data_IF_824920266395
#
_entry.id   IF_824920266395
#
_cell.length_a   1.000
_cell.length_b   1.000
_cell.length_c   1.000
_cell.angle_alpha   90.00
_cell.angle_beta   90.00
_cell.angle_gamma   90.00
#
_symmetry.space_group_name_H-M   'P 1'
#
loop_
_entity.id
_entity.type
_entity.pdbx_description
1 polymer ?
#
# COMPACT_ATOMS: atom_id res chain seq x y z
N UNK A 1 33.80 16.26 79.53
CA UNK A 1 32.19 15.74 79.17
C UNK A 1 32.21 15.14 77.62
N UNK A 2 32.08 13.55 77.93
CA UNK A 2 32.08 13.02 76.79
C UNK A 2 31.28 12.65 75.75
N UNK A 3 31.27 11.86 75.01
CA UNK A 3 30.88 11.27 73.56
C UNK A 3 31.42 11.42 72.24
N UNK A 4 32.84 10.94 71.51
CA UNK A 4 32.28 9.60 71.02
C UNK A 4 31.51 9.09 69.64
N UNK A 5 32.36 9.17 68.96
CA UNK A 5 31.68 8.49 67.29
C UNK A 5 30.23 8.01 67.48
N UNK A 6 29.88 8.41 66.35
CA UNK A 6 28.94 6.97 65.43
C UNK A 6 28.81 7.75 63.71
N UNK A 7 29.02 6.52 63.56
CA UNK A 7 27.73 6.30 62.20
C UNK A 7 26.85 6.52 62.28
N UNK A 8 25.97 7.98 60.99
CA UNK A 8 24.90 7.39 61.07
C UNK A 8 24.60 8.04 58.94
N UNK A 9 23.96 6.55 58.43
CA UNK A 9 23.56 7.21 56.88
C UNK A 9 22.22 8.07 56.89
N UNK A 10 21.76 8.68 55.81
CA UNK A 10 20.63 8.88 55.42
C UNK A 10 20.98 9.26 54.44
N UNK A 11 21.00 8.33 52.84
CA UNK A 11 19.39 8.26 52.25
C UNK A 11 19.83 8.91 50.99
N UNK A 12 20.66 8.65 49.74
CA UNK A 12 20.54 8.87 48.16
C UNK A 12 18.68 8.55 47.93
N UNK A 13 17.91 10.09 47.97
CA UNK A 13 16.85 9.80 47.65
C UNK A 13 16.62 9.27 45.52
N UNK A 14 15.78 8.27 45.69
CA UNK A 14 15.34 7.94 44.53
C UNK A 14 14.96 9.66 43.59
N UNK A 15 15.62 8.73 42.43
CA UNK A 15 15.14 9.62 41.10
C UNK A 15 14.52 8.48 40.18
N UNK A 16 12.96 8.65 40.28
CA UNK A 16 12.08 7.63 39.50
C UNK A 16 12.26 7.88 37.98
N UNK A 17 12.29 6.97 36.89
CA UNK A 17 12.10 6.52 36.16
C UNK A 17 11.99 7.36 34.55
N UNK A 18 12.72 7.84 34.35
CA UNK A 18 13.25 7.88 32.55
C UNK A 18 12.83 6.20 31.64
N UNK A 19 12.34 5.85 30.98
CA UNK A 19 11.70 4.76 30.26
C UNK A 19 13.02 4.08 29.40
N UNK A 20 13.59 3.61 30.48
CA UNK A 20 14.66 2.38 29.82
C UNK A 20 14.15 1.05 29.62
N UNK A 21 13.90 0.85 27.93
CA UNK A 21 13.21 -0.43 27.63
C UNK A 21 13.68 -1.47 28.30
N UNK A 22 13.17 -2.54 28.58
CA UNK A 22 13.62 -3.58 29.25
C UNK A 22 14.28 -4.71 28.67
N UNK A 23 15.07 -5.30 28.88
CA UNK A 23 16.05 -6.43 27.92
C UNK A 23 15.15 -7.33 26.86
N UNK A 24 14.05 -7.42 27.64
CA UNK A 24 13.10 -8.11 27.51
C UNK A 24 12.57 -7.97 26.09
N UNK A 25 11.82 -6.68 26.27
CA UNK A 25 11.41 -5.65 25.46
C UNK A 25 12.13 -5.93 24.00
N UNK A 26 13.45 -4.96 24.25
CA UNK A 26 14.33 -4.79 23.01
C UNK A 26 14.51 -6.52 22.47
N UNK A 27 14.52 -7.14 22.78
CA UNK A 27 14.03 -8.90 22.52
C UNK A 27 13.08 -8.98 21.83
N UNK A 28 12.07 -8.88 22.33
CA UNK A 28 10.64 -9.26 21.87
C UNK A 28 10.47 -8.11 20.11
N UNK A 29 10.47 -7.07 21.02
CA UNK A 29 10.22 -5.76 19.31
C UNK A 29 11.53 -6.56 18.17
N UNK A 30 12.81 -6.69 18.60
CA UNK A 30 13.44 -7.23 17.53
C UNK A 30 12.58 -8.43 16.77
N UNK A 31 12.36 -9.28 17.76
CA UNK A 31 11.65 -10.46 16.54
C UNK A 31 10.74 -10.26 15.93
N UNK A 32 9.25 -9.73 16.32
CA UNK A 32 8.64 -9.11 15.87
C UNK A 32 8.88 -7.92 14.85
N UNK A 33 9.99 -7.57 14.38
CA UNK A 33 10.38 -6.65 13.29
C UNK A 33 10.69 -7.63 12.46
N UNK A 34 11.72 -8.59 12.70
CA UNK A 34 12.09 -9.96 11.91
C UNK A 34 11.34 -10.85 11.02
N UNK A 35 9.98 -10.89 11.99
CA UNK A 35 9.02 -11.72 11.28
C UNK A 35 7.79 -10.87 11.02
N UNK A 36 7.69 -9.45 11.48
CA UNK A 36 7.02 -8.42 10.02
C UNK A 36 7.71 -7.56 8.98
N UNK A 37 8.90 -8.05 8.85
CA UNK A 37 9.78 -7.86 7.41
C UNK A 37 10.14 -8.93 6.71
N UNK A 38 9.36 -10.33 7.02
CA UNK A 38 9.68 -11.89 6.47
C UNK A 38 11.14 -12.53 6.41
N UNK A 39 11.84 -11.56 7.42
CA UNK A 39 13.18 -12.24 7.63
C UNK A 39 13.35 -13.65 8.29
N UNK A 40 12.08 -13.51 9.13
CA UNK A 40 11.62 -14.84 9.62
C UNK A 40 10.49 -15.27 9.23
N UNK A 41 9.75 -16.08 8.28
CA UNK A 41 8.79 -16.74 7.97
C UNK A 41 8.17 -17.08 8.35
N UNK A 42 6.63 -17.33 8.25
CA UNK A 42 5.69 -18.04 8.54
C UNK A 42 6.26 -19.95 8.20
N UNK A 43 6.60 -20.31 9.50
CA UNK A 43 7.33 -22.26 8.87
C UNK A 43 8.64 -22.23 9.33
N UNK A 44 9.18 -20.84 9.77
CA UNK A 44 10.76 -20.73 10.05
C UNK A 44 10.55 -20.98 11.20
N UNK A 45 11.63 -22.07 12.12
CA UNK A 45 12.67 -21.77 13.31
C UNK A 45 13.33 -20.27 13.72
N UNK A 46 12.91 -19.97 14.74
CA UNK A 46 13.59 -18.80 15.52
C UNK A 46 14.83 -19.30 15.99
N UNK A 47 15.91 -18.86 15.89
CA UNK A 47 17.25 -19.10 16.38
C UNK A 47 17.41 -19.09 18.11
N UNK A 48 18.26 -20.03 18.33
CA UNK A 48 18.09 -20.52 19.70
C UNK A 48 18.19 -19.56 21.03
N UNK A 49 18.12 -19.59 22.02
CA UNK A 49 18.29 -18.88 22.97
C UNK A 49 19.60 -18.31 23.25
N UNK A 50 20.77 -19.15 23.26
CA UNK A 50 22.05 -18.86 22.91
C UNK A 50 22.46 -17.86 21.75
N UNK A 51 21.90 -17.98 20.56
CA UNK A 51 22.33 -16.83 19.39
C UNK A 51 21.41 -16.07 19.80
N UNK A 52 20.21 -15.81 20.24
CA UNK A 52 20.01 -14.38 20.18
C UNK A 52 19.98 -13.65 21.60
N UNK A 53 20.87 -14.27 22.46
CA UNK A 53 21.28 -13.86 23.69
C UNK A 53 23.05 -13.07 23.31
N UNK A 54 23.39 -13.73 22.23
CA UNK A 54 24.60 -13.11 21.66
C UNK A 54 24.34 -12.03 20.39
N UNK A 55 23.31 -12.42 19.64
CA UNK A 55 22.77 -11.72 18.85
C UNK A 55 22.24 -9.93 19.32
N UNK A 56 21.62 -10.26 20.29
CA UNK A 56 21.04 -8.94 21.25
C UNK A 56 21.82 -8.74 22.49
N UNK A 57 23.15 -9.24 22.68
CA UNK A 57 24.05 -8.67 23.99
C UNK A 57 23.22 -8.84 25.38
N UNK A 58 22.34 -9.65 25.33
CA UNK A 58 21.06 -9.61 26.58
C UNK A 58 21.42 -11.13 27.29
N UNK A 59 20.93 -11.23 28.85
CA UNK A 59 20.82 -13.02 29.04
C UNK A 59 19.99 -13.16 28.76
N UNK A 60 20.17 -14.89 28.46
CA UNK A 60 19.16 -15.57 28.07
C UNK A 60 18.29 -15.81 28.68
N UNK A 61 17.82 -15.59 30.28
CA UNK A 61 16.63 -15.46 30.65
C UNK A 61 15.53 -13.96 30.42
N UNK A 62 16.66 -13.06 29.58
CA UNK A 62 15.35 -12.02 29.02
C UNK A 62 14.95 -12.37 27.72
N UNK A 63 15.85 -13.36 27.03
CA UNK A 63 15.66 -14.21 25.82
C UNK A 63 14.31 -14.75 26.39
N UNK A 64 14.16 -15.67 26.97
CA UNK A 64 13.53 -16.75 27.32
C UNK A 64 12.15 -15.91 27.69
N UNK A 65 12.03 -15.25 28.34
CA UNK A 65 10.72 -14.30 28.87
C UNK A 65 9.80 -13.49 27.02
N UNK A 66 11.17 -12.98 26.32
CA UNK A 66 10.27 -12.44 25.00
C UNK A 66 9.81 -13.32 24.34
N UNK A 67 10.52 -14.62 24.54
CA UNK A 67 9.89 -15.73 23.33
C UNK A 67 8.44 -16.17 24.07
N UNK A 68 8.61 -16.45 25.23
CA UNK A 68 7.13 -16.73 26.29
C UNK A 68 6.03 -15.42 25.86
N UNK A 69 6.55 -14.52 25.88
CA UNK A 69 5.82 -13.00 25.13
C UNK A 69 5.46 -12.95 24.12
N UNK A 70 6.02 -13.34 22.94
CA UNK A 70 5.97 -13.84 21.66
C UNK A 70 4.77 -15.06 21.37
N UNK A 71 4.99 -16.12 21.91
CA UNK A 71 4.15 -17.10 21.74
C UNK A 71 2.90 -16.53 22.89
N UNK A 72 2.72 -16.56 23.48
CA UNK A 72 1.50 -15.39 24.38
C UNK A 72 0.53 -14.73 23.36
N UNK A 73 1.50 -13.81 22.66
CA UNK A 73 1.11 -13.05 21.39
C UNK A 73 0.83 -14.14 20.11
N UNK A 74 0.93 -15.17 20.23
CA UNK A 74 0.30 -16.21 18.85
C UNK A 74 1.63 -15.71 17.57
N UNK A 75 2.29 -14.96 17.87
CA UNK A 75 3.59 -15.03 16.74
C UNK A 75 4.45 -16.15 16.49
N UNK A 76 4.76 -16.96 17.75
CA UNK A 76 5.41 -18.07 17.47
C UNK A 76 4.47 -19.44 18.26
N UNK A 77 5.04 -20.24 17.94
CA UNK A 77 4.90 -21.86 18.40
C UNK A 77 5.95 -22.77 18.82
N UNK A 78 5.99 -23.27 20.39
CA UNK A 78 7.02 -24.39 20.42
C UNK A 78 6.49 -25.75 20.36
N UNK A 79 6.95 -26.37 19.46
CA UNK A 79 6.55 -27.94 19.35
C UNK A 79 6.77 -29.06 20.80
N UNK A 80 7.79 -28.54 21.42
CA UNK A 80 8.42 -29.41 22.77
C UNK A 80 9.37 -28.45 23.48
N UNK A 81 9.44 -28.69 24.64
CA UNK A 81 10.35 -28.28 25.44
C UNK A 81 11.66 -28.41 25.30
N UNK A 82 12.38 -27.59 24.77
CA UNK A 82 13.83 -27.48 24.14
C UNK A 82 14.11 -27.65 22.30
N UNK A 83 12.65 -27.60 22.08
CA UNK A 83 13.20 -27.48 20.60
C UNK A 83 12.83 -26.06 20.05
N UNK A 84 13.45 -25.54 18.99
CA UNK A 84 13.21 -24.26 18.53
C UNK A 84 11.61 -23.49 18.18
N UNK A 85 11.77 -22.67 18.57
CA UNK A 85 10.37 -21.98 18.32
C UNK A 85 10.12 -21.61 17.10
N UNK A 86 8.94 -22.30 16.20
CA UNK A 86 8.46 -21.67 15.06
C UNK A 86 7.73 -20.27 14.67
N UNK A 87 7.85 -20.16 13.83
CA UNK A 87 6.56 -18.79 13.09
C UNK A 87 5.56 -19.12 13.03
N UNK A 88 4.15 -18.61 14.01
CA UNK A 88 3.12 -19.14 13.66
C UNK A 88 2.27 -17.83 12.77
N UNK A 89 2.72 -17.07 12.84
CA UNK A 89 1.81 -15.70 12.15
C UNK A 89 2.60 -14.68 11.99
N UNK A 90 2.42 -13.45 10.94
CA UNK A 90 2.68 -12.47 10.94
C UNK A 90 2.25 -11.74 11.48
N UNK A 91 3.51 -10.44 12.07
CA UNK A 91 2.63 -9.26 13.10
C UNK A 91 1.14 -8.42 12.14
N UNK A 92 0.26 -8.33 12.39
CA UNK A 92 -0.90 -7.45 11.65
C UNK A 92 -0.45 -6.22 12.18
N UNK A 93 0.20 -5.18 10.88
CA UNK A 93 0.42 -3.47 11.05
C UNK A 93 0.01 -3.09 12.37
N UNK A 94 0.69 -2.92 13.61
CA UNK A 94 0.36 -2.47 14.74
C UNK A 94 0.63 -0.97 14.60
N UNK A 95 -0.61 0.31 14.95
CA UNK A 95 0.08 1.35 15.00
C UNK A 95 1.15 1.83 15.88
N UNK A 96 1.77 2.34 15.84
CA UNK A 96 3.30 2.59 16.71
C UNK A 96 2.41 3.04 17.75
N UNK A 97 3.23 3.21 18.67
CA UNK A 97 3.41 3.57 20.11
C UNK A 97 3.23 5.22 20.07
N UNK A 98 2.16 6.06 21.04
CA UNK A 98 2.57 7.60 21.13
C UNK A 98 4.16 7.91 21.23
N UNK A 99 4.89 8.20 20.76
CA UNK A 99 6.53 8.72 20.85
C UNK A 99 7.59 8.07 20.31
N UNK A 100 7.48 7.21 19.63
CA UNK A 100 8.46 6.52 18.59
C UNK A 100 8.43 7.50 17.10
N UNK A 101 9.54 8.44 16.66
CA UNK A 101 9.67 8.87 15.84
C UNK A 101 9.47 7.80 14.82
N UNK A 102 8.90 7.99 13.56
CA UNK A 102 9.02 7.05 12.51
C UNK A 102 10.50 6.86 11.38
N UNK A 103 11.47 6.41 11.92
CA UNK A 103 12.77 6.00 11.09
C UNK A 103 12.43 4.73 10.63
N UNK A 104 11.96 5.31 9.07
CA UNK A 104 12.05 4.76 7.74
C UNK A 104 10.76 4.27 7.35
N UNK A 105 10.04 4.28 6.01
CA UNK A 105 9.30 3.76 5.08
C UNK A 105 9.92 2.50 5.05
N UNK A 106 10.10 1.53 5.84
CA UNK A 106 10.42 0.06 4.79
C UNK A 106 9.94 -0.62 4.33
N UNK A 107 9.36 -0.27 2.88
CA UNK A 107 8.48 -1.14 2.31
C UNK A 107 9.40 -1.02 1.26
N UNK A 108 9.80 -2.19 0.60
CA UNK A 108 10.57 -2.41 -0.67
C UNK A 108 9.39 -1.77 -1.97
N UNK A 109 9.90 -0.89 -2.76
CA UNK A 109 8.91 -0.35 -4.00
C UNK A 109 8.47 -1.70 -4.92
N UNK A 110 7.19 -1.56 -5.19
CA UNK A 110 6.83 -3.39 -5.53
C UNK A 110 6.10 -2.27 -7.11
N UNK A 111 6.05 -3.33 -7.86
CA UNK A 111 5.54 -3.34 -9.17
C UNK A 111 3.69 -2.49 -8.68
N UNK A 112 3.53 -1.49 -9.82
CA UNK A 112 2.05 -1.50 -9.63
C UNK A 112 0.88 -2.28 -9.57
N UNK A 113 1.10 -3.33 -10.52
CA UNK A 113 0.19 -4.65 -10.90
C UNK A 113 -0.06 -5.62 -9.38
N UNK A 114 1.22 -5.25 -8.94
CA UNK A 114 1.13 -6.06 -6.77
C UNK A 114 0.82 -5.25 -6.03
N UNK A 115 1.26 -4.23 -6.29
CA UNK A 115 1.20 -2.95 -5.34
C UNK A 115 -0.25 -2.52 -4.71
N UNK A 116 -1.06 -2.51 -6.13
CA UNK A 116 -2.42 -1.83 -6.54
C UNK A 116 -3.09 -3.13 -6.06
N UNK A 117 -3.42 -4.31 -6.61
CA UNK A 117 -3.98 -5.24 -6.02
C UNK A 117 -4.32 -5.84 -4.80
N UNK A 118 -3.45 -5.65 -3.99
CA UNK A 118 -3.23 -6.05 -2.90
C UNK A 118 -3.93 -5.01 -1.75
N UNK A 119 -3.80 -3.57 -2.11
CA UNK A 119 -4.59 -2.22 -1.89
C UNK A 119 -5.61 -2.25 -2.24
N UNK A 120 -6.26 -2.74 -3.41
CA UNK A 120 -7.51 -2.51 -3.57
C UNK A 120 -8.26 -3.98 -3.32
N UNK A 121 -7.81 -5.25 -2.67
CA UNK A 121 -8.64 -6.27 -2.18
C UNK A 121 -8.43 -5.63 -0.16
N UNK A 122 -7.89 -5.20 -0.27
CA UNK A 122 -7.97 -4.56 1.12
C UNK A 122 -9.00 -3.13 1.27
N UNK A 123 -8.91 -2.42 0.26
CA UNK A 123 -9.87 -1.43 0.37
C UNK A 123 -11.32 -1.94 0.32
N UNK A 124 -11.81 -3.01 -0.09
CA UNK A 124 -13.25 -4.08 -0.42
C UNK A 124 -13.10 -4.68 0.88
N UNK A 125 -12.55 -4.41 1.79
CA UNK A 125 -13.15 -4.92 2.95
C UNK A 125 -13.77 -3.88 4.02
N UNK A 126 -13.67 -2.69 3.59
CA UNK A 126 -14.46 -1.76 4.05
C UNK A 126 -16.37 -1.55 3.83
N UNK A 127 -17.28 -0.98 4.52
CA UNK A 127 -18.67 -1.04 4.41
C UNK A 127 -18.57 -0.06 3.06
N UNK A 128 -18.28 0.88 2.76
CA UNK A 128 -18.14 1.60 1.79
C UNK A 128 -16.96 1.99 1.19
N UNK A 129 -16.90 1.31 -0.32
CA UNK A 129 -15.77 1.57 -1.02
C UNK A 129 -15.61 2.89 -2.19
N UNK A 130 -14.67 3.56 -1.82
CA UNK A 130 -14.34 4.18 -3.17
C UNK A 130 -12.92 4.59 -3.66
N UNK A 131 -12.53 4.42 -5.36
CA UNK A 131 -11.88 4.35 -5.48
C UNK A 131 -11.66 5.52 -6.41
N UNK A 132 -10.46 6.51 -6.46
CA UNK A 132 -10.42 7.60 -7.60
C UNK A 132 -8.95 7.19 -8.31
N UNK A 133 -8.95 6.98 -9.52
CA UNK A 133 -7.87 7.29 -10.60
C UNK A 133 -7.52 7.80 -11.54
N UNK A 134 -6.13 8.18 -11.59
CA UNK A 134 -5.81 9.18 -12.69
C UNK A 134 -4.88 8.09 -13.47
N UNK A 135 -4.88 8.03 -14.42
CA UNK A 135 -3.90 6.86 -15.39
C UNK A 135 -3.93 7.16 -16.86
N UNK A 136 -3.00 6.47 -17.49
CA UNK A 136 -3.30 6.41 -18.80
C UNK A 136 -3.79 5.77 -19.61
N UNK A 137 -4.02 4.58 -19.56
CA UNK A 137 -5.10 3.70 -20.13
C UNK A 137 -6.24 2.64 -19.48
N UNK A 138 -5.72 2.77 -17.64
CA UNK A 138 -6.65 2.30 -16.71
C UNK A 138 -6.22 0.58 -16.96
N UNK A 139 -5.76 -0.33 -17.19
CA UNK A 139 -4.84 -1.41 -17.55
C UNK A 139 -4.71 -1.52 -15.97
N UNK A 140 -4.02 -1.06 -15.23
CA UNK A 140 -3.39 -1.58 -13.92
C UNK A 140 -4.55 -1.30 -12.54
N UNK A 141 -5.86 -0.49 -12.93
CA UNK A 141 -6.82 -0.40 -12.04
C UNK A 141 -7.61 -1.92 -12.36
N UNK A 142 -8.23 -1.82 -13.95
CA UNK A 142 -8.62 -2.97 -14.41
C UNK A 142 -8.36 -4.23 -13.76
N UNK A 143 -7.15 -4.45 -13.82
CA UNK A 143 -6.43 -5.75 -13.19
C UNK A 143 -6.62 -5.97 -12.04
N UNK A 144 -6.48 -4.78 -10.71
CA UNK A 144 -6.23 -4.81 -9.43
C UNK A 144 -7.60 -4.92 -9.12
N UNK A 145 -8.77 -4.46 -10.00
CA UNK A 145 -10.30 -5.02 -9.25
C UNK A 145 -11.12 -6.09 -10.05
N UNK A 146 -10.48 -6.77 -10.14
CA UNK A 146 -10.37 -8.59 -11.35
C UNK A 146 -10.52 -9.61 -9.81
N UNK A 147 -9.70 -9.61 -8.81
CA UNK A 147 -9.66 -10.30 -7.96
C UNK A 147 -11.18 -10.13 -6.72
N UNK A 148 -10.98 -8.54 -6.10
CA UNK A 148 -12.24 -8.27 -5.78
C UNK A 148 -13.49 -8.49 -6.23
N UNK A 149 -13.81 -8.11 -7.43
CA UNK A 149 -15.36 -8.85 -8.13
C UNK A 149 -15.33 -10.18 -7.59
N UNK A 150 -14.18 -10.68 -8.26
CA UNK A 150 -14.59 -12.14 -8.24
C UNK A 150 -14.70 -12.46 -6.44
N UNK A 151 -14.22 -12.15 -5.40
CA UNK A 151 -14.62 -12.30 -4.03
C UNK A 151 -16.18 -11.82 -3.73
N UNK A 152 -16.32 -10.61 -4.46
CA UNK A 152 -18.13 -10.28 -3.95
C UNK A 152 -18.69 -11.05 -4.57
N UNK A 153 -18.72 -11.88 -5.83
CA UNK A 153 -19.46 -12.48 -6.50
C UNK A 153 -19.32 -14.09 -5.56
N UNK A 154 -18.15 -14.13 -5.09
CA UNK A 154 -18.42 -15.66 -4.22
C UNK A 154 -19.04 -15.52 -2.89
N UNK A 155 -19.47 -13.97 -2.74
CA UNK A 155 -19.92 -13.85 -1.53
C UNK A 155 -19.44 -13.25 -0.31
N UNK A 156 -18.35 -12.79 -0.55
CA UNK A 156 -17.49 -11.91 0.92
C UNK A 156 -16.39 -11.28 -0.06
N UNK A 157 -15.99 -10.30 0.00
CA UNK A 157 -16.51 -9.13 1.05
C UNK A 157 -17.93 -9.07 0.73
N UNK A 158 -18.39 -7.72 0.93
CA UNK A 158 -20.27 -7.28 0.61
C UNK A 158 -20.44 -5.84 1.61
N UNK A 159 -19.87 -5.35 0.68
CA UNK A 159 -19.91 -4.03 0.95
C UNK A 159 -21.03 -3.43 0.29
N UNK A 160 -21.62 -1.90 1.28
CA UNK A 160 -22.94 -1.80 0.78
C UNK A 160 -22.77 -0.95 -0.25
N UNK A 161 -21.90 0.23 -0.50
CA UNK A 161 -21.48 0.73 -1.83
C UNK A 161 -19.93 0.37 -2.45
N UNK A 162 -20.45 0.91 -3.40
CA UNK A 162 -19.07 0.69 -4.21
C UNK A 162 -18.60 2.28 -5.38
N UNK A 163 -18.21 2.99 -5.15
CA UNK A 163 -17.59 4.17 -6.05
C UNK A 163 -16.19 3.95 -6.59
N UNK A 164 -16.28 4.35 -8.07
CA UNK A 164 -15.28 4.46 -8.71
C UNK A 164 -15.05 5.28 -9.96
N UNK A 165 -14.30 6.36 -9.86
CA UNK A 165 -14.31 7.65 -10.46
C UNK A 165 -12.84 7.67 -11.45
N UNK A 166 -12.79 7.35 -12.71
CA UNK A 166 -11.31 7.36 -13.68
C UNK A 166 -11.26 8.57 -14.59
N UNK A 167 -10.28 9.66 -14.05
CA UNK A 167 -9.45 10.17 -15.12
C UNK A 167 -8.63 9.93 -16.14
N UNK A 168 -8.73 9.83 -17.42
CA UNK A 168 -8.22 9.13 -18.98
C UNK A 168 -7.55 10.54 -18.97
N UNK A 169 -6.47 10.34 -19.85
CA UNK A 169 -5.60 11.37 -20.82
C UNK A 169 -7.66 11.18 -22.33
N UNK A 170 -7.41 12.22 -22.87
CA UNK A 170 -7.98 12.57 -23.96
C UNK A 170 -7.56 12.41 -25.35
N UNK A 171 -7.82 11.63 -25.68
CA UNK A 171 -7.09 11.21 -27.28
C UNK A 171 -7.43 11.63 -28.66
N UNK A 172 -8.38 12.88 -28.32
CA UNK A 172 -8.98 13.40 -28.98
C UNK A 172 -8.26 14.68 -29.40
N UNK A 173 -7.45 14.99 -28.35
CA UNK A 173 -6.67 16.30 -27.96
C UNK A 173 -5.84 16.10 -28.22
N UNK A 174 -4.32 17.51 -28.61
CA UNK A 174 -3.27 17.30 -28.40
C UNK A 174 -2.55 16.63 -26.76
N UNK A 175 -1.85 15.50 -27.48
CA UNK A 175 -1.36 14.69 -25.99
C UNK A 175 0.17 15.13 -26.17
N UNK A 176 1.35 15.11 -25.68
CA UNK A 176 2.35 15.10 -25.59
C UNK A 176 3.09 13.34 -25.67
N UNK A 177 2.26 12.41 -25.20
CA UNK A 177 2.53 10.94 -25.25
C UNK A 177 1.01 10.47 -25.42
N UNK A 178 0.86 9.30 -26.26
CA UNK A 178 1.79 8.38 -26.69
C UNK A 178 2.06 9.11 -28.16
N UNK A 179 3.51 8.90 -28.83
CA UNK A 179 3.98 9.45 -30.09
C UNK A 179 4.74 8.83 -30.85
N UNK A 180 5.18 8.90 -32.06
CA UNK A 180 6.35 7.84 -32.73
C UNK A 180 7.36 8.77 -33.24
N UNK A 181 8.39 8.06 -32.64
CA UNK A 181 9.95 8.88 -32.32
C UNK A 181 10.12 9.44 -33.64
N UNK A 182 10.50 10.94 -33.80
CA UNK A 182 10.42 11.90 -34.81
C UNK A 182 9.44 12.09 -35.80
N UNK A 183 8.39 11.60 -35.22
CA UNK A 183 6.86 12.30 -36.40
C UNK A 183 5.92 11.85 -35.37
N UNK A 184 5.94 13.56 -34.26
CA UNK A 184 4.93 13.63 -33.02
C UNK A 184 3.31 13.92 -33.48
N UNK A 185 3.18 14.19 -34.87
CA UNK A 185 2.09 14.43 -35.90
C UNK A 185 1.24 12.96 -35.92
N UNK A 186 2.37 11.79 -36.15
CA UNK A 186 1.66 10.60 -36.44
C UNK A 186 0.55 10.33 -34.85
N UNK A 187 -0.74 10.44 -35.55
CA UNK A 187 -2.10 9.98 -34.82
C UNK A 187 -2.03 8.34 -34.51
N UNK A 188 -1.44 7.26 -35.10
CA UNK A 188 -1.73 5.87 -34.97
C UNK A 188 -1.17 5.44 -33.43
N UNK A 189 -0.22 6.11 -32.33
CA UNK A 189 -0.35 6.07 -31.12
C UNK A 189 -1.42 6.34 -30.35
N UNK A 190 -1.96 7.55 -30.13
CA UNK A 190 -3.59 8.43 -29.99
C UNK A 190 -4.26 7.32 -30.23
N UNK A 191 -4.57 7.18 -31.50
CA UNK A 191 -5.82 6.28 -31.85
C UNK A 191 -5.84 4.99 -31.18
N UNK A 192 -4.64 4.12 -31.10
CA UNK A 192 -4.35 3.07 -30.35
C UNK A 192 -4.70 3.70 -28.81
N UNK A 193 -4.48 4.15 -27.68
CA UNK A 193 -4.62 4.87 -26.87
C UNK A 193 -6.26 5.05 -26.60
N UNK A 194 -6.77 5.65 -27.71
CA UNK A 194 -8.34 5.57 -27.55
C UNK A 194 -9.16 4.39 -27.25
N UNK A 195 -8.55 3.15 -28.29
CA UNK A 195 -9.07 1.73 -28.48
C UNK A 195 -8.98 1.09 -26.65
N UNK A 196 -7.82 1.59 -26.69
CA UNK A 196 -7.11 0.32 -24.94
C UNK A 196 -8.45 0.95 -24.46
N UNK A 197 -7.98 2.52 -23.66
CA UNK A 197 -9.11 2.90 -22.59
C UNK A 197 -10.94 2.87 -23.08
N UNK A 198 -11.36 3.49 -24.52
CA UNK A 198 -12.41 2.75 -24.12
C UNK A 198 -13.02 1.29 -24.15
N UNK A 199 -11.94 0.41 -24.78
CA UNK A 199 -11.88 -1.15 -24.60
C UNK A 199 -12.45 -2.07 -22.93
N UNK A 200 -10.92 -1.28 -21.92
CA UNK A 200 -10.71 -1.50 -20.54
C UNK A 200 -12.07 -0.23 -19.74
N UNK A 201 -12.51 0.43 -20.22
CA UNK A 201 -13.42 1.21 -19.60
C UNK A 201 -14.59 0.58 -19.82
N UNK A 202 -15.12 0.12 -20.90
CA UNK A 202 -16.06 -0.19 -21.30
C UNK A 202 -16.89 -1.95 -20.69
N UNK A 203 -15.50 -2.55 -20.08
CA UNK A 203 -15.48 -3.89 -20.00
C UNK A 203 -15.66 -3.79 -18.21
N UNK A 204 -14.38 -2.74 -18.02
CA UNK A 204 -14.68 -2.33 -16.40
C UNK A 204 -16.44 -1.66 -15.59
N UNK A 205 -16.55 -0.66 -16.49
CA UNK A 205 -17.87 -0.38 -16.08
C UNK A 205 -19.15 -1.30 -16.35
N UNK A 206 -18.78 -2.82 -17.46
CA UNK A 206 -20.05 -3.52 -17.18
C UNK A 206 -19.79 -4.27 -15.61
N UNK A 207 -18.58 -4.29 -15.81
CA UNK A 207 -18.27 -5.80 -14.72
C UNK A 207 -18.33 -5.29 -13.17
N UNK A 208 -18.03 -4.53 -12.89
CA UNK A 208 -18.71 -3.66 -11.45
C UNK A 208 -20.29 -3.54 -11.73
N UNK A 209 -21.26 -2.67 -12.30
CA UNK A 209 -22.25 -2.42 -12.86
C UNK A 209 -23.18 -4.04 -12.29
N UNK A 210 -22.76 -5.17 -13.02
CA UNK A 210 -23.11 -5.91 -12.55
C UNK A 210 -23.23 -6.72 -10.98
N UNK A 211 -22.49 -6.11 -10.35
CA UNK A 211 -22.47 -6.23 -8.91
C UNK A 211 -23.79 -5.62 -8.35
N UNK A 212 -23.90 -4.66 -8.42
CA UNK A 212 -25.62 -4.13 -8.44
C UNK A 212 -26.43 -4.67 -9.08
N UNK A 213 -26.54 -5.07 -10.51
CA UNK A 213 -27.59 -6.16 -10.96
C UNK A 213 -28.11 -7.45 -10.04
N UNK A 214 -26.95 -7.55 -9.80
CA UNK A 214 -26.99 -9.22 -9.32
C UNK A 214 -26.88 -8.90 -7.43
N UNK A 215 -27.72 -7.93 -7.34
CA UNK A 215 -27.77 -7.40 -5.72
C UNK A 215 -26.82 -7.77 -4.99
N UNK A 216 -25.65 -8.23 -5.35
CA UNK A 216 -24.16 -8.54 -4.24
C UNK A 216 -24.06 -6.67 -3.60
N UNK A 217 -23.91 -5.76 -4.06
CA UNK A 217 -23.78 -4.32 -3.91
C UNK A 217 -24.83 -3.44 -3.80
N UNK A 218 -25.47 -2.73 -3.15
CA UNK A 218 -26.57 -2.52 -2.85
C UNK A 218 -26.35 -1.15 -4.37
N UNK A 219 -25.56 -0.31 -3.83
CA UNK A 219 -25.07 0.55 -4.59
C UNK A 219 -23.98 0.95 -4.97
N UNK A 220 -23.92 0.97 -6.46
CA UNK A 220 -23.03 1.09 -7.55
C UNK A 220 -22.92 2.29 -8.08
N UNK A 221 -21.47 3.23 -8.29
CA UNK A 221 -21.52 4.20 -9.05
C UNK A 221 -20.19 3.82 -9.83
N UNK A 222 -20.23 4.03 -11.54
CA UNK A 222 -18.67 3.84 -11.68
C UNK A 222 -19.27 5.07 -12.95
N UNK A 223 -18.09 6.11 -12.52
CA UNK A 223 -18.09 6.93 -13.61
C UNK A 223 -16.40 6.82 -14.06
N UNK A 224 -16.02 7.34 -15.63
CA UNK A 224 -15.03 7.83 -16.29
C UNK A 224 -15.22 9.56 -16.85
N UNK A 225 -14.07 9.99 -16.97
CA UNK A 225 -14.11 11.40 -17.62
C UNK A 225 -12.47 11.32 -17.98
N UNK A 226 -12.79 11.93 -19.19
CA UNK A 226 -11.28 12.65 -20.33
C UNK A 226 -10.77 13.87 -19.66
N UNK A 227 -9.36 14.03 -19.77
CA UNK A 227 -8.96 15.39 -19.60
C UNK A 227 -7.50 15.20 -20.84
N UNK A 228 -7.60 16.48 -21.20
CA UNK A 228 -6.73 17.65 -22.42
C UNK A 228 -5.17 17.22 -21.65
N UNK A 229 -4.73 16.49 -21.16
CA UNK A 229 -3.67 15.76 -20.25
C UNK A 229 -2.90 15.40 -20.15
N UNK A 230 -1.07 14.85 -20.47
CA UNK A 230 -0.83 13.52 -20.72
C UNK A 230 -0.25 13.21 -19.47
N UNK A 231 -0.78 11.68 -18.96
CA UNK A 231 -0.41 11.59 -17.63
C UNK A 231 1.10 11.36 -17.12
N UNK A 232 1.75 12.74 -16.47
CA UNK A 232 2.87 12.07 -16.02
C UNK A 232 3.19 11.09 -14.72
N UNK A 233 2.00 10.86 -14.28
CA UNK A 233 2.07 9.99 -12.66
C UNK A 233 0.89 9.15 -13.21
N UNK A 234 0.70 8.30 -12.64
CA UNK A 234 -0.18 7.30 -12.29
C UNK A 234 -0.95 7.37 -10.46
N UNK A 235 -2.27 7.96 -10.16
CA UNK A 235 -2.32 8.38 -9.09
C UNK A 235 -4.07 7.58 -8.76
N UNK A 236 -3.53 6.54 -7.42
CA UNK A 236 -5.04 5.94 -7.36
C UNK A 236 -5.38 6.12 -5.84
N UNK A 237 -6.31 6.75 -5.45
CA UNK A 237 -7.28 7.47 -4.13
C UNK A 237 -7.79 6.04 -3.67
N UNK A 238 -7.62 5.41 -2.76
CA UNK A 238 -8.54 4.17 -2.09
C UNK A 238 -9.18 4.77 -0.39
N UNK A 239 -10.55 4.97 -0.89
CA UNK A 239 -11.30 4.89 0.50
C UNK A 239 -10.91 6.42 0.99
N UNK A 240 -10.66 7.41 0.57
CA UNK A 240 -10.26 8.64 1.44
C UNK A 240 -9.08 8.70 2.33
N UNK A 241 -8.54 7.02 2.02
CA UNK A 241 -7.43 7.54 3.18
C UNK A 241 -5.88 6.79 2.78
N UNK A 242 -5.67 6.22 1.46
CA UNK A 242 -4.60 6.35 0.82
C UNK A 242 -4.13 6.50 -0.62
N UNK A 243 -3.18 7.34 -0.55
CA UNK A 243 -2.77 7.13 -1.87
C UNK A 243 -1.80 6.44 -2.59
N UNK A 244 -1.85 5.72 -3.70
CA UNK A 244 -0.78 5.30 -4.05
C UNK A 244 -0.23 6.22 -5.50
N UNK A 245 0.66 6.49 -5.97
CA UNK A 245 1.32 7.32 -7.02
C UNK A 245 2.50 6.34 -7.73
N UNK A 246 2.85 7.04 -8.70
CA UNK A 246 3.95 6.11 -9.35
C UNK A 246 4.27 6.94 -10.96
N UNK A 247 5.19 7.22 -11.18
CA UNK A 247 5.64 8.12 -12.21
C UNK A 247 6.06 7.32 -13.54
N UNK A 248 5.42 7.85 -14.78
CA UNK A 248 5.39 7.36 -15.71
C UNK A 248 6.76 7.85 -16.37
N UNK A 249 7.70 6.54 -16.83
CA UNK A 249 8.66 6.86 -17.63
C UNK A 249 8.44 6.82 -19.04
N UNK A 250 8.55 8.22 -19.68
CA UNK A 250 9.05 8.20 -21.31
C UNK A 250 10.28 7.04 -22.31
N UNK A 251 9.86 6.00 -22.79
CA UNK A 251 10.61 4.75 -23.07
C UNK A 251 10.26 4.64 -24.69
N UNK A 252 11.46 4.75 -25.12
CA UNK A 252 10.91 4.27 -26.86
C UNK A 252 10.70 2.89 -26.71
N UNK A 253 9.49 2.36 -27.76
CA UNK A 253 9.53 1.08 -27.78
C UNK A 253 9.26 0.56 -28.71
N UNK A 254 9.25 -0.10 -29.48
CA UNK A 254 8.64 -1.45 -31.02
C UNK A 254 7.52 -1.75 -30.65
N UNK A 255 6.77 -1.07 -31.53
CA UNK A 255 4.79 -1.49 -31.50
C UNK A 255 4.29 -1.67 -32.53
N UNK A 256 4.09 -3.01 -33.15
CA UNK A 256 3.12 -3.34 -34.37
C UNK A 256 1.81 -2.71 -33.93
N UNK A 257 1.15 -1.23 -35.04
CA UNK A 257 0.44 -0.45 -35.20
C UNK A 257 0.06 -0.93 -36.74
N UNK A 258 -1.27 -1.19 -36.62
CA UNK A 258 -1.84 -1.39 -38.40
C UNK A 258 -1.25 -2.44 -39.01
N UNK A 259 -0.56 -3.62 -38.22
CA UNK A 259 1.16 -4.12 -39.38
C UNK A 259 1.97 -3.41 -39.70
N UNK A 260 2.08 -2.45 -39.31
CA UNK A 260 3.67 -1.76 -39.30
C UNK A 260 3.96 -1.50 -37.95
N UNK A 261 5.60 -1.97 -38.04
CA UNK A 261 6.47 -1.81 -37.07
C UNK A 261 6.91 -0.28 -36.51
N UNK A 262 6.47 0.24 -35.80
CA UNK A 262 7.23 1.43 -35.50
C UNK A 262 7.55 1.41 -34.44
N UNK A 263 8.54 2.70 -33.94
CA UNK A 263 8.94 2.98 -32.59
C UNK A 263 8.53 4.29 -32.31
N UNK A 264 7.74 4.33 -30.81
CA UNK A 264 7.21 4.87 -30.36
C UNK A 264 7.93 5.22 -28.89
N UNK A 265 7.43 6.86 -28.35
CA UNK A 265 7.57 7.00 -27.11
C UNK A 265 6.09 6.31 -26.35
N UNK A 266 6.10 5.64 -25.39
CA UNK A 266 5.16 5.58 -24.78
C UNK A 266 5.29 5.13 -23.55
N UNK A 267 4.26 5.38 -22.91
CA UNK A 267 4.52 5.29 -21.11
C UNK A 267 4.16 4.12 -20.63
N UNK A 268 5.12 3.29 -19.63
CA UNK A 268 5.40 1.91 -18.87
C UNK A 268 4.15 2.03 -18.12
N UNK A 269 2.94 1.12 -18.24
CA UNK A 269 1.95 0.28 -17.80
C UNK A 269 1.98 -0.37 -16.18
N UNK A 270 2.18 -1.55 -16.49
CA UNK A 270 2.05 -2.51 -15.28
C UNK A 270 3.30 -2.58 -14.08
N UNK A 271 4.68 -2.55 -15.26
CA UNK A 271 5.76 -2.49 -14.72
C UNK A 271 6.55 -1.68 -13.50
N UNK A 272 5.54 -0.28 -13.77
CA UNK A 272 6.08 0.69 -12.83
C UNK A 272 6.07 0.80 -11.41
N UNK A 273 6.49 1.55 -10.87
CA UNK A 273 6.42 1.49 -9.19
C UNK A 273 5.47 2.56 -8.50
N UNK A 274 4.81 1.73 -7.81
CA UNK A 274 3.97 2.99 -7.03
C UNK A 274 4.46 2.96 -5.36
N UNK A 275 4.28 4.22 -4.82
CA UNK A 275 4.56 4.87 -3.89
C UNK A 275 3.70 4.70 -2.95
N UNK A 276 3.48 4.32 -1.33
CA UNK A 276 2.31 4.67 -1.06
C UNK A 276 1.94 5.49 0.03
N UNK A 277 0.94 6.38 0.35
CA UNK A 277 1.26 6.97 1.12
C UNK A 277 -0.30 7.27 1.97
N UNK A 278 -0.45 6.60 3.21
CA UNK A 278 -1.68 6.33 3.67
C UNK A 278 -1.95 7.52 5.13
N UNK A 279 -3.22 8.19 5.22
CA UNK A 279 -3.11 9.14 6.17
C UNK A 279 -2.99 8.37 7.91
N UNK A 280 -2.16 9.08 8.78
CA UNK A 280 -1.60 8.44 9.74
C UNK A 280 -2.48 9.45 10.81
N UNK A 281 -3.57 9.10 12.00
CA UNK A 281 -4.57 9.81 12.77
C UNK A 281 -3.37 10.80 13.25
N UNK A 282 -3.56 12.07 13.51
CA UNK A 282 -2.43 12.90 14.05
C UNK A 282 -1.03 12.93 13.66
N UNK A 283 -0.78 12.51 12.55
CA UNK A 283 0.64 12.75 11.49
C UNK A 283 -0.39 13.76 10.41
N UNK A 284 0.18 15.17 10.19
CA UNK A 284 -0.92 16.30 9.92
C UNK A 284 0.02 15.67 8.68
N UNK A 285 1.06 15.60 8.23
CA UNK A 285 2.03 15.57 6.90
C UNK A 285 1.64 14.39 5.89
N UNK A 286 0.80 13.06 6.63
CA UNK A 286 0.57 12.19 6.25
C UNK A 286 -0.72 12.63 5.59
N UNK A 287 -2.01 13.24 6.23
CA UNK A 287 -2.97 13.37 6.12
C UNK A 287 -3.54 14.48 5.59
N UNK A 288 -2.42 15.21 5.28
CA UNK A 288 -2.56 16.92 4.38
C UNK A 288 -2.10 16.07 2.92
N UNK A 289 -1.46 14.87 2.68
CA UNK A 289 -0.63 14.53 1.64
C UNK A 289 -1.84 13.56 0.66
N UNK A 290 -2.92 12.99 1.47
CA UNK A 290 -3.75 12.39 1.11
C UNK A 290 -5.02 13.44 0.72
N UNK A 291 -5.40 14.33 1.44
CA UNK A 291 -6.12 15.31 1.30
C UNK A 291 -5.93 16.12 0.46
N UNK A 292 -4.66 16.74 0.02
CA UNK A 292 -4.20 17.52 -1.34
C UNK A 292 -4.10 16.73 -2.45
N UNK A 293 -3.45 15.63 -2.83
CA UNK A 293 -4.27 14.72 -3.68
C UNK A 293 -5.60 15.11 -4.40
N UNK A 294 -6.63 14.09 -2.62
CA UNK A 294 -7.97 14.24 -3.74
C UNK A 294 -8.64 15.56 -3.98
N UNK A 295 -8.03 16.97 -3.28
CA UNK A 295 -8.17 18.06 -3.49
C UNK A 295 -7.66 18.40 -5.24
N UNK A 296 -7.00 18.24 -5.80
CA UNK A 296 -6.02 17.72 -7.10
C UNK A 296 -6.82 16.81 -7.56
N UNK A 297 -7.22 15.73 -7.27
CA UNK A 297 -7.49 15.32 -8.39
C UNK A 297 -10.00 15.64 -8.84
N UNK A 298 -9.90 16.30 -7.57
CA UNK A 298 -11.50 16.83 -7.60
C UNK A 298 -11.18 17.64 -8.24
N UNK A 299 -10.10 18.84 -8.43
CA UNK A 299 -9.91 19.85 -9.54
C UNK A 299 -10.11 19.73 -10.86
N UNK A 300 -9.27 18.73 -11.21
CA UNK A 300 -9.66 18.58 -12.52
C UNK A 300 -10.97 17.64 -12.88
N UNK A 301 -11.63 16.56 -12.00
CA UNK A 301 -12.75 15.86 -12.37
C UNK A 301 -13.68 17.48 -12.42
N UNK A 302 -13.66 17.93 -11.64
CA UNK A 302 -15.08 19.01 -11.56
C UNK A 302 -15.10 20.38 -12.60
N UNK A 303 -14.29 20.51 -13.10
CA UNK A 303 -13.56 21.87 -13.80
C UNK A 303 -13.49 21.46 -15.21
N UNK A 304 -12.15 20.58 -15.75
CA UNK A 304 -11.67 20.58 -17.15
C UNK A 304 -11.96 19.12 -17.82
N UNK A 305 -12.21 18.38 -16.83
CA UNK A 305 -12.49 17.17 -17.05
C UNK A 305 -13.61 16.73 -18.02
N UNK A 306 -14.15 15.95 -19.27
CA UNK A 306 -15.47 15.78 -19.62
C UNK A 306 -15.46 14.26 -19.61
N UNK A 307 -17.05 14.30 -19.74
CA UNK A 307 -17.42 12.48 -19.36
C UNK A 307 -17.07 12.04 -20.50
N UNK A 308 -16.72 10.84 -19.97
CA UNK A 308 -16.32 9.93 -21.35
C UNK A 308 -17.88 9.14 -21.32
N UNK A 309 -18.22 8.90 -22.63
CA UNK A 309 -19.40 9.03 -23.70
C UNK A 309 -19.21 6.94 -23.18
N UNK A 310 -20.69 6.29 -22.88
CA UNK A 310 -20.28 5.21 -22.79
C UNK A 310 -20.88 3.99 -24.13
#
# INVERSE_FOLDING_TARGET
MAGCCRLMAVSSDSMAADGQRSPRDVVAEGLRRRISRGELRIGQQIPTQADLSEQFSVPRGAVRRALELLEREGLIKRARQGTPAEVVQNVPDRPAAPGEAPFGRQHVPRTAGLELTERVARAFRGTHVSIDAYCASGETLASALAGPVVAVTAGKPRPQSLRVRILLPDPDNPLALPQVVGDPLDGRPRERLREVTEHIWGSLRHSLRMLEVRELVPEVRVEARKVSITPTQRVFILNGEEVLTGHYQVLPRRVELSRDPMEIYDMLGLDGILFRHTAVPGDQVTEAYVQQTKLWFDSLWDTIARPMEP
#
